data_IF_025238136873
#
_entry.id   IF_025238136873
#
_cell.length_a   1.000
_cell.length_b   1.000
_cell.length_c   1.000
_cell.angle_alpha   90.00
_cell.angle_beta   90.00
_cell.angle_gamma   90.00
#
_symmetry.space_group_name_H-M   'P 1'
#
loop_
_entity.id
_entity.type
_entity.pdbx_description
1 polymer ?
#
# COMPACT_ATOMS: atom_id res chain seq x y z
N UNK A 1 35.22 -57.97 -33.02
CA UNK A 1 35.51 -59.13 -32.04
C UNK A 1 33.99 -59.05 -31.13
N UNK A 2 32.80 -59.76 -31.17
CA UNK A 2 32.76 -61.44 -31.02
C UNK A 2 32.62 -61.04 -29.53
N UNK A 3 31.19 -60.87 -28.78
CA UNK A 3 30.63 -62.15 -28.55
C UNK A 3 30.86 -62.38 -27.21
N UNK A 4 29.64 -62.39 -26.13
CA UNK A 4 28.23 -63.52 -26.23
C UNK A 4 28.58 -65.02 -25.60
N UNK A 5 27.91 -65.18 -24.36
CA UNK A 5 26.52 -64.83 -23.99
C UNK A 5 26.69 -65.22 -21.60
N UNK A 6 25.59 -64.45 -21.09
CA UNK A 6 25.32 -64.87 -20.07
C UNK A 6 24.20 -64.34 -19.63
N UNK A 7 23.20 -65.61 -19.59
CA UNK A 7 21.46 -65.24 -19.43
C UNK A 7 21.23 -64.93 -18.03
N UNK A 8 20.11 -64.16 -17.26
CA UNK A 8 19.06 -64.46 -15.94
C UNK A 8 17.87 -63.77 -16.36
N UNK A 9 16.76 -65.14 -16.31
CA UNK A 9 15.73 -64.65 -17.10
C UNK A 9 14.60 -64.26 -15.18
N UNK A 10 14.01 -63.29 -15.57
CA UNK A 10 13.26 -62.77 -14.14
C UNK A 10 11.34 -61.71 -15.31
N UNK A 11 10.53 -62.71 -15.21
CA UNK A 11 9.68 -62.25 -15.95
C UNK A 11 8.67 -62.17 -14.83
N UNK A 12 8.41 -60.82 -13.92
CA UNK A 12 7.03 -60.38 -13.71
C UNK A 12 7.10 -58.81 -14.22
N UNK A 13 6.00 -57.78 -14.58
CA UNK A 13 4.72 -58.11 -14.39
C UNK A 13 3.50 -57.49 -13.88
N UNK A 14 3.50 -56.34 -13.78
CA UNK A 14 2.84 -55.52 -13.58
C UNK A 14 3.38 -53.94 -14.31
N UNK A 15 2.53 -53.28 -15.68
CA UNK A 15 1.01 -53.23 -15.50
C UNK A 15 0.32 -52.45 -14.86
N UNK A 16 -0.13 -50.79 -15.89
CA UNK A 16 -0.54 -49.81 -15.29
C UNK A 16 -1.86 -50.24 -14.87
N UNK A 17 -2.16 -49.66 -13.25
CA UNK A 17 -2.86 -49.76 -12.41
C UNK A 17 -3.25 -48.54 -11.85
N UNK A 18 -3.13 -47.38 -12.73
CA UNK A 18 -3.96 -45.89 -12.46
C UNK A 18 -5.96 -46.51 -12.40
N UNK A 19 -6.22 -47.01 -11.33
CA UNK A 19 -7.60 -47.62 -11.11
C UNK A 19 -8.65 -46.64 -11.19
N UNK A 20 -9.99 -46.98 -11.93
CA UNK A 20 -10.91 -45.93 -12.14
C UNK A 20 -11.05 -45.05 -10.58
N UNK A 21 -11.10 -45.91 -9.53
CA UNK A 21 -11.33 -45.09 -8.54
C UNK A 21 -10.59 -43.82 -8.18
N UNK A 22 -8.84 -44.13 -8.44
CA UNK A 22 -8.45 -42.82 -7.80
C UNK A 22 -8.27 -41.65 -8.81
N UNK A 23 -8.22 -41.50 -9.65
CA UNK A 23 -8.98 -40.47 -10.78
C UNK A 23 -10.89 -39.76 -10.32
N UNK A 24 -11.36 -40.90 -9.89
CA UNK A 24 -12.69 -40.19 -9.43
C UNK A 24 -12.37 -39.95 -7.84
N UNK A 25 -11.97 -40.10 -7.37
CA UNK A 25 -11.35 -39.49 -5.63
C UNK A 25 -10.56 -37.72 -6.17
N UNK A 26 -9.39 -37.60 -6.99
CA UNK A 26 -9.00 -36.66 -7.47
C UNK A 26 -10.03 -35.28 -8.11
N UNK A 27 -11.10 -36.05 -8.83
CA UNK A 27 -11.69 -35.45 -9.36
C UNK A 27 -12.84 -35.02 -8.51
N UNK A 28 -13.63 -35.58 -7.77
CA UNK A 28 -14.32 -35.47 -6.31
C UNK A 28 -13.64 -34.17 -5.45
N UNK A 29 -12.50 -34.59 -5.24
CA UNK A 29 -11.94 -34.09 -4.27
C UNK A 29 -11.56 -32.10 -5.01
N UNK A 30 -11.70 -31.94 -6.34
CA UNK A 30 -11.29 -30.79 -7.13
C UNK A 30 -12.76 -30.09 -7.13
N UNK A 31 -13.25 -30.73 -7.84
CA UNK A 31 -15.34 -30.38 -7.34
C UNK A 31 -15.26 -29.78 -5.95
N UNK A 32 -15.40 -30.41 -4.96
CA UNK A 32 -15.56 -30.17 -3.77
C UNK A 32 -14.61 -29.05 -3.07
N UNK A 33 -13.59 -29.01 -3.52
CA UNK A 33 -12.98 -27.53 -3.67
C UNK A 33 -13.63 -26.41 -4.51
N UNK A 34 -13.27 -26.47 -5.56
CA UNK A 34 -14.51 -25.72 -6.49
C UNK A 34 -15.30 -25.02 -5.99
N UNK A 35 -16.32 -26.13 -4.74
CA UNK A 35 -17.80 -25.71 -4.35
C UNK A 35 -17.71 -24.93 -3.11
N UNK A 36 -16.54 -25.28 -2.34
CA UNK A 36 -16.18 -24.64 -1.56
C UNK A 36 -15.75 -23.08 -1.56
N UNK A 37 -15.22 -23.17 -3.05
CA UNK A 37 -14.54 -22.03 -2.99
C UNK A 37 -15.91 -20.80 -3.52
N UNK A 38 -17.02 -21.49 -4.58
CA UNK A 38 -17.74 -20.85 -4.77
C UNK A 38 -18.82 -20.48 -3.26
N UNK A 39 -18.80 -21.71 -2.72
CA UNK A 39 -20.50 -21.34 -1.18
C UNK A 39 -19.42 -20.32 -0.79
N UNK A 40 -18.46 -19.89 -0.25
CA UNK A 40 -17.40 -19.32 0.25
C UNK A 40 -17.51 -17.39 -0.29
N UNK A 41 -17.27 -17.40 -1.54
CA UNK A 41 -17.52 -16.56 -2.70
C UNK A 41 -18.71 -15.80 -2.41
N UNK A 42 -19.97 -16.21 -2.76
CA UNK A 42 -21.53 -16.49 -1.99
C UNK A 42 -21.55 -15.63 -0.61
N UNK A 43 -20.74 -15.82 0.32
CA UNK A 43 -21.20 -15.18 1.68
C UNK A 43 -20.14 -13.79 1.80
N UNK A 44 -18.80 -14.05 0.95
CA UNK A 44 -18.48 -12.86 1.13
C UNK A 44 -18.83 -11.89 0.43
N UNK A 45 -19.63 -12.29 -0.60
CA UNK A 45 -20.13 -11.42 -1.67
C UNK A 45 -21.51 -10.75 -0.97
N UNK A 46 -21.83 -11.26 -0.35
CA UNK A 46 -23.26 -11.02 0.94
C UNK A 46 -22.92 -10.27 1.75
N UNK A 47 -22.05 -10.46 2.22
CA UNK A 47 -21.40 -9.66 3.72
C UNK A 47 -21.31 -8.20 3.38
N UNK A 48 -20.75 -8.10 1.54
CA UNK A 48 -20.39 -6.73 1.76
C UNK A 48 -21.53 -5.69 1.26
N UNK A 49 -22.45 -6.03 0.32
CA UNK A 49 -24.07 -5.39 0.37
C UNK A 49 -24.24 -4.91 1.58
N UNK A 50 -24.34 -5.78 2.60
CA UNK A 50 -24.64 -5.42 3.78
C UNK A 50 -23.66 -4.62 4.82
N UNK A 51 -22.41 -4.14 4.43
CA UNK A 51 -21.65 -3.13 4.66
C UNK A 51 -22.35 -1.44 4.13
N UNK A 52 -22.58 -1.59 2.79
CA UNK A 52 -22.85 -0.54 2.20
C UNK A 52 -24.85 -0.44 2.64
N UNK A 53 -25.02 -1.16 2.70
CA UNK A 53 -26.72 -1.38 3.02
C UNK A 53 -26.73 -0.81 4.50
N UNK A 54 -25.98 -1.76 5.46
CA UNK A 54 -25.99 -1.22 7.14
C UNK A 54 -25.43 0.64 7.40
N UNK A 55 -24.69 1.18 6.34
CA UNK A 55 -23.96 2.34 6.71
C UNK A 55 -25.09 3.18 6.05
N UNK A 56 -25.46 2.92 4.92
CA UNK A 56 -26.88 3.66 4.69
C UNK A 56 -28.04 3.85 5.08
N UNK A 57 -28.63 2.82 6.09
CA UNK A 57 -29.48 2.51 7.70
C UNK A 57 -29.51 3.12 8.38
N UNK A 58 -27.94 3.62 8.47
CA UNK A 58 -27.69 3.68 9.86
C UNK A 58 -26.83 2.33 10.81
N UNK A 59 -27.04 1.64 10.67
CA UNK A 59 -26.77 0.55 11.53
C UNK A 59 -25.38 -0.06 11.55
N UNK A 60 -24.56 0.90 10.99
CA UNK A 60 -23.16 0.71 11.22
C UNK A 60 -21.99 2.06 11.23
N UNK A 61 -21.30 1.83 12.67
CA UNK A 61 -20.63 3.13 12.49
C UNK A 61 -19.45 3.12 11.90
N UNK A 62 -18.75 4.46 11.68
CA UNK A 62 -17.37 4.44 11.53
C UNK A 62 -15.98 3.50 12.21
N UNK A 63 -16.07 2.86 12.94
CA UNK A 63 -15.72 2.19 14.14
C UNK A 63 -15.45 0.90 13.65
N UNK A 64 -17.11 0.40 13.58
CA UNK A 64 -16.82 -0.80 12.63
C UNK A 64 -16.41 -0.93 11.48
N UNK A 65 -16.56 -0.12 10.99
CA UNK A 65 -15.91 0.14 9.22
C UNK A 65 -14.47 0.10 9.11
N UNK A 66 -14.03 0.65 10.30
CA UNK A 66 -12.16 0.85 10.38
C UNK A 66 -11.87 -0.58 10.50
N UNK A 67 -12.29 -1.70 11.71
CA UNK A 67 -11.91 -2.48 11.88
C UNK A 67 -12.59 -3.87 10.97
N UNK A 68 -13.45 -3.70 10.23
CA UNK A 68 -14.12 -4.36 9.26
C UNK A 68 -13.05 -4.21 7.46
N UNK A 69 -13.01 -3.62 7.70
CA UNK A 69 -11.61 -3.09 6.85
C UNK A 69 -10.19 -3.07 6.72
N UNK A 70 -10.37 -3.20 8.09
CA UNK A 70 -8.27 -3.16 8.46
C UNK A 70 -7.64 -1.58 7.81
N UNK A 71 -8.39 -0.88 8.28
CA UNK A 71 -8.33 0.52 7.90
C UNK A 71 -6.97 0.96 9.04
N UNK A 72 -5.84 2.02 8.52
CA UNK A 72 -4.92 1.99 9.14
C UNK A 72 -4.05 1.35 9.56
N UNK A 73 -3.75 -0.20 9.31
CA UNK A 73 -2.89 -1.14 9.61
C UNK A 73 -2.39 -1.15 8.79
N UNK A 74 -0.56 -1.14 8.50
CA UNK A 74 0.48 -0.80 7.97
C UNK A 74 1.72 -2.25 8.70
N UNK A 75 1.79 -2.56 6.80
CA UNK A 75 2.93 -3.74 6.79
C UNK A 75 3.48 -3.44 5.61
N UNK A 76 4.25 -4.63 5.08
CA UNK A 76 4.82 -4.87 3.80
C UNK A 76 3.96 -4.74 2.92
N UNK A 77 3.85 -4.34 1.54
CA UNK A 77 2.29 -4.51 0.33
C UNK A 77 2.21 -5.70 0.06
N UNK A 78 3.27 -6.91 0.45
CA UNK A 78 3.03 -8.36 -0.04
C UNK A 78 2.14 -9.40 1.49
N UNK A 79 1.72 -7.95 2.43
CA UNK A 79 0.63 -8.70 3.83
C UNK A 79 -0.11 -8.07 3.59
N UNK A 80 -0.03 -6.89 3.31
CA UNK A 80 -1.05 -5.59 3.26
C UNK A 80 -2.06 -6.16 2.01
N UNK A 81 -1.76 -6.66 0.70
CA UNK A 81 -2.31 -7.57 -0.27
C UNK A 81 -3.14 -8.90 0.04
N UNK A 82 -2.61 -9.23 1.29
CA UNK A 82 -3.16 -10.10 1.82
C UNK A 82 -5.29 -10.13 2.36
N UNK A 83 -4.55 -8.81 3.04
CA UNK A 83 -5.65 -8.12 3.30
C UNK A 83 -6.97 -8.39 2.05
N UNK A 84 -6.69 -7.81 0.94
CA UNK A 84 -7.26 -7.67 0.28
C UNK A 84 -7.99 -8.85 -0.96
N UNK A 85 -7.39 -10.25 -0.35
CA UNK A 85 -7.20 -11.13 -1.37
C UNK A 85 -8.67 -11.73 -1.96
N UNK A 86 -10.06 -11.52 -0.93
CA UNK A 86 -10.89 -12.07 -1.47
C UNK A 86 -11.92 -10.94 -2.10
N UNK A 87 -10.91 -9.80 -2.88
CA UNK A 87 -11.77 -8.89 -3.24
C UNK A 87 -11.83 -8.80 -4.98
N UNK A 88 -11.22 -9.50 -5.60
CA UNK A 88 -11.41 -9.46 -7.20
C UNK A 88 -12.12 -10.73 -7.79
N UNK A 89 -13.45 -10.43 -8.26
CA UNK A 89 -13.80 -11.08 -9.16
C UNK A 89 -15.63 -10.83 -9.43
N UNK A 90 -16.54 -10.39 -10.55
CA UNK A 90 -17.73 -10.29 -10.42
C UNK A 90 -17.96 -8.49 -10.37
N UNK A 91 -17.02 -7.68 -11.30
CA UNK A 91 -17.23 -6.39 -11.87
C UNK A 91 -16.94 -5.36 -10.54
N UNK A 92 -16.90 -5.50 -9.06
CA UNK A 92 -16.99 -4.75 -7.98
C UNK A 92 -15.88 -4.28 -7.96
N UNK A 93 -15.53 -2.76 -7.84
CA UNK A 93 -14.50 -2.41 -7.51
C UNK A 93 -14.05 -1.98 -5.84
N UNK A 94 -12.85 -1.68 -5.82
CA UNK A 94 -11.70 -1.91 -4.46
C UNK A 94 -12.06 -0.41 -3.86
N UNK A 95 -13.01 -1.46 -2.81
CA UNK A 95 -13.18 0.10 -1.56
C UNK A 95 -11.80 0.61 -0.81
N UNK A 96 -10.55 -0.53 -0.90
CA UNK A 96 -9.98 -0.18 -0.24
C UNK A 96 -8.43 -0.44 -0.59
N UNK A 97 -7.24 0.19 -0.82
CA UNK A 97 -6.09 0.16 -1.49
C UNK A 97 -5.11 0.67 -0.33
N UNK A 98 -3.76 0.17 -0.98
CA UNK A 98 -2.75 0.03 -0.20
C UNK A 98 -1.34 1.37 -0.62
N UNK A 99 -1.68 2.28 -0.06
CA UNK A 99 -0.85 3.54 0.07
C UNK A 99 0.54 3.28 0.36
N UNK A 100 1.23 3.51 -0.76
CA UNK A 100 3.08 3.79 -0.43
C UNK A 100 3.17 4.84 0.63
N UNK A 101 3.91 4.94 1.60
CA UNK A 101 4.30 5.85 2.62
C UNK A 101 6.34 6.13 2.53
N UNK A 102 6.75 6.63 1.84
CA UNK A 102 6.81 7.60 0.74
C UNK A 102 6.13 6.89 -0.55
N UNK A 103 5.33 7.31 -1.51
CA UNK A 103 4.93 6.70 -2.78
C UNK A 103 6.19 5.96 -3.84
N UNK A 104 6.03 4.81 -4.16
CA UNK A 104 6.64 4.18 -5.11
C UNK A 104 7.56 4.75 -6.15
N UNK A 105 6.89 5.48 -6.40
CA UNK A 105 7.04 6.63 -8.12
C UNK A 105 8.59 7.39 -7.45
N UNK A 106 8.17 8.10 -6.32
CA UNK A 106 9.54 8.99 -5.50
C UNK A 106 10.71 8.05 -5.03
N UNK A 107 10.39 6.69 -4.60
CA UNK A 107 11.63 5.55 -4.77
C UNK A 107 12.14 5.48 -6.58
N UNK A 108 11.17 5.60 -6.90
CA UNK A 108 12.35 5.23 -8.45
C UNK A 108 12.69 6.37 -8.64
N UNK A 109 12.73 7.67 -8.78
CA UNK A 109 13.19 8.51 -9.34
C UNK A 109 13.83 9.45 -8.31
N UNK A 110 13.89 8.69 -6.97
CA UNK A 110 14.88 9.21 -6.12
C UNK A 110 16.86 8.67 -7.34
N UNK A 111 16.90 7.32 -8.01
CA UNK A 111 17.99 7.22 -8.42
C UNK A 111 18.15 8.23 -9.97
N UNK A 112 17.24 9.06 -10.52
CA UNK A 112 17.54 10.32 -11.18
C UNK A 112 17.77 11.08 -10.70
N UNK A 113 18.15 11.42 -9.05
CA UNK A 113 18.65 12.89 -8.61
C UNK A 113 19.96 13.32 -8.37
N UNK A 114 20.58 14.20 -8.69
CA UNK A 114 22.39 14.36 -8.69
C UNK A 114 22.56 13.88 -7.03
N UNK A 115 22.54 13.78 -6.42
CA UNK A 115 22.55 14.20 -4.80
C UNK A 115 22.62 12.22 -4.56
N UNK A 116 22.13 11.50 -5.41
CA UNK A 116 21.90 10.27 -4.98
C UNK A 116 22.78 9.26 -5.10
N UNK A 117 24.04 9.22 -5.77
CA UNK A 117 25.11 8.70 -5.26
C UNK A 117 26.13 8.75 -4.26
N UNK A 118 25.39 9.85 -3.19
CA UNK A 118 26.36 10.26 -2.06
C UNK A 118 25.36 9.33 -0.75
N UNK A 119 23.94 8.87 -1.21
CA UNK A 119 23.16 7.97 -0.44
C UNK A 119 23.70 6.84 -0.12
N UNK A 120 24.24 6.17 -0.63
CA UNK A 120 25.17 5.07 -0.22
C UNK A 120 25.96 5.29 0.93
N UNK A 121 26.27 6.52 0.78
CA UNK A 121 27.45 6.66 2.48
C UNK A 121 26.48 7.44 3.60
N UNK A 122 25.54 7.92 3.11
CA UNK A 122 25.01 8.72 4.11
C UNK A 122 23.88 7.91 4.70
N UNK A 123 23.19 6.93 3.63
CA UNK A 123 22.05 6.39 4.62
C UNK A 123 22.20 4.84 4.04
N UNK A 124 22.99 3.92 4.23
CA UNK A 124 23.18 2.84 2.96
C UNK A 124 21.97 1.40 2.88
N UNK A 125 21.08 1.60 4.11
CA UNK A 125 19.93 0.91 4.08
C UNK A 125 18.48 1.96 3.16
N UNK A 126 18.19 3.11 3.13
CA UNK A 126 17.73 3.59 2.28
C UNK A 126 18.46 3.48 0.59
N UNK A 127 19.67 3.72 0.72
CA UNK A 127 20.52 3.08 -0.86
C UNK A 127 19.85 2.04 -1.13
N UNK A 128 19.94 0.93 -0.34
CA UNK A 128 19.34 -0.35 -0.61
C UNK A 128 18.22 -0.52 -1.05
N UNK A 129 17.10 -0.01 -0.43
CA UNK A 129 15.98 0.44 -0.57
C UNK A 129 15.48 0.63 -2.22
N UNK A 130 16.01 1.83 -2.34
CA UNK A 130 15.81 2.53 -3.63
C UNK A 130 16.62 2.03 -4.65
N UNK A 131 17.42 0.91 -4.76
CA UNK A 131 18.07 0.10 -5.63
C UNK A 131 17.40 -1.73 -5.65
N UNK A 132 16.64 -1.85 -5.01
CA UNK A 132 15.65 -3.07 -5.12
C UNK A 132 14.47 -2.87 -5.52
N UNK A 133 14.01 -1.53 -5.69
CA UNK A 133 12.93 -0.65 -6.79
C UNK A 133 13.41 -0.89 -8.24
N UNK A 134 14.83 -1.87 -8.68
CA UNK A 134 15.07 -2.50 -9.82
C UNK A 134 14.50 -3.99 -9.83
N UNK A 135 14.53 -4.59 -8.68
CA UNK A 135 14.23 -6.08 -9.44
C UNK A 135 13.00 -6.22 -7.97
N UNK A 136 12.24 -5.72 -7.34
CA UNK A 136 11.15 -5.37 -7.06
C UNK A 136 10.25 -4.09 -7.18
N UNK A 137 10.09 -3.61 -8.80
CA UNK A 137 8.87 -2.39 -9.66
C UNK A 137 7.81 -2.20 -8.62
N UNK A 138 6.94 -3.49 -8.27
CA UNK A 138 5.92 -2.97 -7.46
C UNK A 138 6.08 -3.36 -5.87
N UNK A 139 7.17 -2.75 -5.32
CA UNK A 139 7.46 -2.61 -4.07
C UNK A 139 6.39 -3.50 -3.08
N UNK A 140 6.89 -5.34 -3.27
CA UNK A 140 5.88 -6.14 -2.47
C UNK A 140 7.00 -6.08 -0.79
N UNK A 141 8.30 -5.90 -0.87
CA UNK A 141 8.77 -5.38 0.43
C UNK A 141 8.59 -4.09 0.98
N UNK A 142 8.53 -3.13 0.24
CA UNK A 142 7.75 -1.96 0.61
C UNK A 142 6.74 -1.62 1.58
N UNK A 143 6.98 -0.20 2.66
CA UNK A 143 6.14 -0.18 3.44
C UNK A 143 4.85 -0.07 3.04
N UNK A 144 3.69 0.04 3.47
CA UNK A 144 2.48 0.65 3.06
C UNK A 144 1.28 0.52 3.87
N UNK A 145 0.26 1.31 3.88
CA UNK A 145 -1.00 1.45 4.62
C UNK A 145 -2.00 1.12 3.86
N UNK A 146 -3.21 0.47 4.72
CA UNK A 146 -4.11 -0.19 4.08
C UNK A 146 -5.38 1.83 4.44
N UNK A 147 -5.81 1.97 3.41
CA UNK A 147 -6.83 3.25 3.38
C UNK A 147 -7.95 3.12 2.23
N UNK A 148 -8.42 3.55 2.85
CA UNK A 148 -9.71 3.87 1.74
C UNK A 148 -9.44 4.27 -0.02
N UNK A 149 -9.88 3.76 -1.05
CA UNK A 149 -9.43 3.96 -1.89
C UNK A 149 -9.91 5.28 -2.49
N UNK A 150 -11.22 5.99 -1.68
CA UNK A 150 -11.32 6.99 -2.51
C UNK A 150 -10.57 8.60 -1.32
N UNK A 151 -10.52 8.27 -0.45
CA UNK A 151 -9.30 9.25 0.32
C UNK A 151 -7.79 9.41 -0.34
N UNK A 152 -7.44 7.91 -0.62
CA UNK A 152 -6.26 7.63 -1.14
C UNK A 152 -6.14 8.29 -2.72
N UNK A 153 -6.65 8.53 -3.28
CA UNK A 153 -7.11 8.71 -4.79
C UNK A 153 -7.03 10.25 -4.89
N UNK A 154 -7.86 10.59 -3.67
CA UNK A 154 -8.35 12.12 -3.85
C UNK A 154 -6.48 12.83 -3.30
N UNK A 155 -5.69 12.56 -2.56
CA UNK A 155 -4.17 12.78 -1.55
C UNK A 155 -3.11 13.42 -2.86
N UNK A 156 -2.03 13.92 -2.72
CA UNK A 156 -1.15 14.33 -3.43
C UNK A 156 -0.06 13.24 -3.39
N UNK A 157 -0.24 12.32 -2.57
CA UNK A 157 0.53 10.72 -2.50
C UNK A 157 0.31 10.64 -3.99
N UNK A 158 -1.01 10.38 -4.41
CA UNK A 158 -1.14 9.69 -5.86
C UNK A 158 -1.68 10.79 -6.40
N UNK A 159 -2.01 9.74 -8.06
CA UNK A 159 -2.51 10.62 -9.34
C UNK A 159 -1.78 10.91 -9.89
N UNK A 160 -2.18 11.75 -11.25
CA UNK A 160 -1.00 12.07 -12.68
C UNK A 160 -1.40 13.74 -12.54
N UNK A 161 -1.75 14.51 -11.82
CA UNK A 161 -1.72 15.29 -12.42
C UNK A 161 -0.36 16.05 -11.84
N UNK A 162 0.20 17.44 -11.99
CA UNK A 162 1.20 17.99 -12.24
C UNK A 162 1.70 18.10 -11.11
N UNK A 163 0.78 18.77 -9.73
CA UNK A 163 0.76 18.99 -8.49
C UNK A 163 1.40 17.81 -7.84
N UNK A 164 0.32 16.55 -7.86
CA UNK A 164 0.82 15.40 -7.32
C UNK A 164 2.62 14.87 -7.98
N UNK A 165 2.70 14.79 -8.90
CA UNK A 165 4.13 14.35 -9.32
C UNK A 165 4.92 14.89 -9.26
N UNK A 166 5.16 16.67 -9.08
CA UNK A 166 5.53 17.41 -7.91
C UNK A 166 6.05 16.83 -6.61
N UNK A 167 4.98 16.65 -5.97
CA UNK A 167 4.86 16.37 -4.65
C UNK A 167 5.74 15.00 -4.83
N UNK A 168 5.77 14.16 -5.79
CA UNK A 168 6.30 12.88 -5.48
C UNK A 168 8.37 13.23 -6.01
N UNK A 169 8.63 14.28 -6.62
CA UNK A 169 9.73 14.38 -6.76
C UNK A 169 10.77 15.33 -5.78
N UNK A 170 9.17 15.68 -5.18
CA UNK A 170 10.42 16.67 -3.72
C UNK A 170 10.87 15.63 -2.47
N UNK A 171 9.90 14.33 -2.84
CA UNK A 171 10.13 13.67 -1.98
C UNK A 171 11.54 12.73 -2.63
N UNK A 172 11.33 12.46 -3.80
CA UNK A 172 12.89 11.80 -4.51
C UNK A 172 13.89 12.91 -4.67
N UNK A 173 14.07 13.59 -4.46
CA UNK A 173 15.13 15.05 -3.95
C UNK A 173 15.65 14.70 -2.53
N UNK A 174 14.62 14.57 -1.51
CA UNK A 174 14.49 14.23 0.37
C UNK A 174 14.93 13.08 0.38
N UNK A 175 15.15 11.44 -0.58
CA UNK A 175 15.04 10.46 -0.29
C UNK A 175 16.76 10.02 -1.24
N UNK A 176 17.00 11.00 -2.20
CA UNK A 176 18.26 11.16 -2.72
C UNK A 176 19.32 11.76 -1.86
N UNK A 177 18.82 12.79 -1.34
CA UNK A 177 19.75 13.79 -0.57
C UNK A 177 20.11 13.14 0.93
N UNK A 178 19.10 12.06 1.51
CA UNK A 178 19.03 11.12 2.98
C UNK A 178 18.65 11.61 3.81
N UNK A 179 17.96 12.69 3.73
CA UNK A 179 17.12 13.56 4.37
C UNK A 179 16.02 12.97 4.77
N UNK A 180 15.93 12.14 5.71
CA UNK A 180 14.57 11.22 5.85
C UNK A 180 13.41 11.33 7.05
N UNK A 181 13.73 11.91 7.88
CA UNK A 181 12.97 12.72 8.72
C UNK A 181 12.07 14.06 8.07
N UNK A 182 12.46 14.28 7.22
CA UNK A 182 11.94 15.34 6.33
C UNK A 182 11.03 14.76 5.29
N UNK A 183 11.39 13.90 4.71
CA UNK A 183 11.16 13.19 3.73
C UNK A 183 9.48 12.50 4.12
N UNK A 184 10.02 12.00 5.86
CA UNK A 184 8.86 11.11 6.39
C UNK A 184 7.38 12.65 6.39
N UNK A 185 7.65 12.99 7.18
CA UNK A 185 7.07 14.50 7.53
C UNK A 185 6.22 15.07 6.21
N UNK A 186 6.98 14.91 4.97
CA UNK A 186 6.44 15.53 3.98
C UNK A 186 5.29 14.69 3.62
N UNK A 187 5.90 13.29 3.47
CA UNK A 187 5.35 11.96 3.00
C UNK A 187 3.68 11.75 3.97
N UNK A 188 3.78 12.14 5.29
CA UNK A 188 2.79 12.18 5.88
C UNK A 188 1.75 13.17 5.79
N UNK A 189 1.85 14.32 4.97
CA UNK A 189 1.34 15.34 4.54
C UNK A 189 0.49 14.98 3.47
N UNK A 190 1.28 14.59 2.60
CA UNK A 190 0.73 14.70 1.01
C UNK A 190 0.04 13.03 0.95
N UNK A 191 0.01 12.20 1.55
CA UNK A 191 -0.86 11.04 1.53
C UNK A 191 -2.48 11.04 2.57
N UNK A 192 -2.01 12.14 3.75
CA UNK A 192 -3.32 12.76 3.97
C UNK A 192 -4.55 13.50 3.61
N UNK A 193 -5.42 13.06 3.41
CA UNK A 193 -6.22 13.21 2.38
C UNK A 193 -6.88 14.87 2.93
N UNK A 194 -7.42 15.43 4.32
CA UNK A 194 -7.51 16.28 4.82
C UNK A 194 -6.41 17.51 4.21
N UNK A 195 -4.85 17.23 4.39
CA UNK A 195 -4.00 18.46 4.56
C UNK A 195 -3.59 18.50 2.87
N UNK A 196 -4.25 17.20 1.57
CA UNK A 196 -3.69 17.27 0.75
C UNK A 196 -4.96 18.19 0.00
N UNK A 197 -6.24 17.86 0.27
CA UNK A 197 -7.43 18.76 -0.32
C UNK A 197 -7.21 20.30 0.04
N UNK A 198 -6.81 20.55 1.31
CA UNK A 198 -6.18 21.83 1.95
C UNK A 198 -5.30 22.55 0.40
N UNK A 199 -4.10 22.13 0.78
CA UNK A 199 -3.31 21.95 -0.38
C UNK A 199 -3.90 22.29 -1.72
N UNK A 200 -4.72 21.65 -2.10
CA UNK A 200 -5.31 21.47 -3.42
C UNK A 200 -6.03 23.11 -3.80
N UNK A 201 -7.31 23.35 -2.60
CA UNK A 201 -7.68 24.46 -2.31
C UNK A 201 -7.46 25.88 -2.44
N UNK A 202 -6.42 25.86 -1.42
CA UNK A 202 -5.68 27.16 -1.18
C UNK A 202 -4.57 27.50 -2.56
N UNK A 203 -4.15 26.51 -3.13
CA UNK A 203 -3.31 26.61 -4.48
C UNK A 203 -4.62 27.01 -5.58
N UNK A 204 -5.63 27.24 -5.48
CA UNK A 204 -6.91 27.18 -6.30
C UNK A 204 -6.88 26.11 -7.10
N UNK A 205 -6.44 24.78 -7.12
CA UNK A 205 -7.05 23.71 -7.58
C UNK A 205 -7.64 22.84 -7.50
N UNK A 206 -8.87 22.18 -8.35
CA UNK A 206 -9.91 21.51 -8.01
C UNK A 206 -9.97 20.60 -7.05
N UNK A 207 -10.42 20.39 -5.90
CA UNK A 207 -10.83 19.69 -4.96
C UNK A 207 -11.51 18.17 -5.52
N UNK A 208 -10.53 17.18 -4.86
CA UNK A 208 -11.35 15.75 -5.64
C UNK A 208 -12.10 15.04 -4.87
N UNK A 209 -12.96 15.96 -3.89
CA UNK A 209 -14.11 15.61 -3.19
C UNK A 209 -15.15 15.21 -3.95
N UNK A 210 -15.27 15.56 -5.17
CA UNK A 210 -16.78 15.82 -5.97
C UNK A 210 -16.61 14.60 -7.38
N UNK A 211 -15.17 14.39 -7.33
CA UNK A 211 -14.80 13.66 -8.71
C UNK A 211 -14.88 12.15 -8.20
N UNK A 212 -14.66 11.92 -7.01
CA UNK A 212 -14.31 10.33 -6.96
C UNK A 212 -15.59 9.83 -5.80
N UNK A 213 -16.39 9.21 -6.22
CA UNK A 213 -17.67 9.08 -5.52
C UNK A 213 -16.91 8.44 -4.05
N UNK A 214 -17.56 8.78 -2.90
CA UNK A 214 -17.01 8.07 -1.82
C UNK A 214 -18.44 7.14 -1.30
N UNK A 215 -17.39 5.74 -1.47
CA UNK A 215 -18.06 4.18 -0.97
C UNK A 215 -18.09 4.21 0.05
N UNK A 216 -16.95 4.73 1.01
CA UNK A 216 -16.96 4.74 2.40
C UNK A 216 -17.71 6.00 3.32
N UNK A 217 -18.71 6.14 4.27
CA UNK A 217 -18.40 6.99 4.83
C UNK A 217 -17.82 6.80 6.51
N UNK A 218 -16.53 7.87 6.51
CA UNK A 218 -16.26 8.09 7.83
C UNK A 218 -15.96 9.17 8.09
N UNK A 219 -16.35 9.33 9.35
CA UNK A 219 -16.37 10.78 9.94
C UNK A 219 -14.69 11.57 10.29
N UNK A 220 -14.55 12.13 10.08
CA UNK A 220 -13.60 13.34 10.10
C UNK A 220 -12.48 12.98 11.33
N UNK A 221 -12.77 12.66 12.56
CA UNK A 221 -12.14 12.69 13.96
C UNK A 221 -11.59 10.88 13.26
N UNK A 222 -12.69 10.40 12.96
CA UNK A 222 -12.10 8.56 12.38
C UNK A 222 -11.32 8.51 11.66
N UNK A 223 -11.34 9.24 10.48
CA UNK A 223 -10.03 9.40 9.39
C UNK A 223 -8.69 9.86 9.69
N UNK A 224 -9.08 10.89 10.90
CA UNK A 224 -7.59 11.71 11.44
C UNK A 224 -7.06 10.37 12.21
N UNK A 225 -7.97 9.54 13.59
CA UNK A 225 -7.49 8.34 13.70
C UNK A 225 -6.79 7.26 13.35
N UNK A 226 -7.01 6.70 12.01
CA UNK A 226 -6.69 6.08 11.37
C UNK A 226 -5.36 6.38 10.54
N UNK A 227 -5.00 7.74 9.80
CA UNK A 227 -3.77 7.41 9.29
C UNK A 227 -2.78 8.40 10.73
N UNK A 228 -3.15 8.69 11.80
CA UNK A 228 -2.13 8.95 12.83
C UNK A 228 -1.48 7.55 13.63
N UNK A 229 -2.62 6.13 13.82
CA UNK A 229 -2.25 4.63 13.84
C UNK A 229 -1.02 4.40 13.08
N UNK A 230 -1.82 4.69 11.64
CA UNK A 230 -1.12 3.98 10.63
C UNK A 230 0.64 4.99 10.79
N UNK A 231 0.85 6.34 10.25
CA UNK A 231 2.11 6.92 10.80
C UNK A 231 3.14 6.54 11.86
N UNK A 232 2.43 6.30 13.03
CA UNK A 232 2.90 5.77 14.40
C UNK A 232 3.70 4.46 14.12
N UNK A 233 2.66 3.86 13.36
CA UNK A 233 3.51 2.60 12.62
C UNK A 233 4.31 2.05 12.47
N UNK A 234 4.35 3.33 10.69
CA UNK A 234 5.18 3.40 10.21
C UNK A 234 6.30 3.64 10.50
N UNK A 235 6.55 4.74 10.95
CA UNK A 235 7.55 5.30 11.86
C UNK A 235 8.51 4.12 12.60
N UNK A 236 7.62 3.50 13.69
CA UNK A 236 8.09 2.22 14.37
C UNK A 236 8.84 1.18 13.59
N UNK A 237 8.04 0.82 12.30
CA UNK A 237 8.94 0.15 11.07
C UNK A 237 9.92 0.66 10.09
N UNK A 238 10.23 2.01 10.13
CA UNK A 238 11.11 2.87 9.46
C UNK A 238 12.54 2.61 10.12
N UNK A 239 12.27 2.82 11.96
CA UNK A 239 13.29 2.68 12.59
C UNK A 239 13.68 1.34 12.26
N UNK A 240 12.76 0.21 13.05
CA UNK A 240 13.19 -1.18 13.62
C UNK A 240 12.96 -1.97 12.56
N UNK A 241 12.68 -2.22 11.20
CA UNK A 241 12.91 -2.99 10.51
C UNK A 241 13.44 -2.64 8.74
N UNK A 242 13.48 -1.30 8.48
CA UNK A 242 13.86 -0.88 7.14
C UNK A 242 15.34 -0.25 7.61
N UNK A 243 15.51 0.29 9.18
CA UNK A 243 16.77 0.94 9.38
C UNK A 243 17.18 2.47 8.56
N UNK A 244 16.07 3.08 8.51
CA UNK A 244 16.54 4.27 7.53
C UNK A 244 16.39 5.41 8.67
N UNK A 245 15.73 5.70 10.09
CA UNK A 245 16.11 6.64 10.58
C UNK A 245 16.78 6.38 11.94
N UNK A 246 17.18 6.54 12.84
CA UNK A 246 17.56 5.90 14.18
C UNK A 246 16.48 6.18 15.23
N UNK A 247 16.64 6.03 16.30
CA UNK A 247 16.07 5.92 17.39
C UNK A 247 15.97 7.79 17.88
N UNK A 248 16.80 8.33 17.76
CA UNK A 248 16.28 10.29 17.96
C UNK A 248 15.23 10.41 16.50
N UNK A 249 15.51 10.47 15.81
CA UNK A 249 15.16 10.49 14.60
C UNK A 249 13.27 9.81 14.69
N UNK A 250 13.45 8.69 15.00
CA UNK A 250 12.01 8.25 15.61
C UNK A 250 10.99 9.18 16.29
N UNK A 251 11.94 9.71 17.90
CA UNK A 251 11.07 9.75 18.39
C UNK A 251 10.78 11.36 18.28
N UNK A 252 11.59 12.10 17.50
CA UNK A 252 11.05 13.00 16.92
C UNK A 252 9.68 13.22 15.95
N UNK A 253 9.87 12.27 15.10
CA UNK A 253 8.94 12.21 14.27
C UNK A 253 7.48 11.18 15.02
N UNK A 254 7.59 10.34 16.01
CA UNK A 254 6.37 10.31 16.87
C UNK A 254 6.21 11.39 17.46
N UNK A 255 6.56 12.37 18.19
CA UNK A 255 6.37 13.42 18.37
C UNK A 255 5.43 14.24 17.66
N UNK A 256 6.06 14.78 16.52
CA UNK A 256 5.19 15.11 15.48
C UNK A 256 4.20 14.72 14.80
N UNK A 257 3.60 13.72 15.01
CA UNK A 257 2.39 12.72 14.69
C UNK A 257 1.81 12.27 15.80
N UNK A 258 1.86 12.70 17.01
CA UNK A 258 1.18 12.35 18.44
C UNK A 258 0.40 14.14 17.86
N UNK A 259 1.27 15.05 18.43
CA UNK A 259 1.08 16.34 17.93
C UNK A 259 -0.18 17.16 16.78
N UNK A 260 -0.36 15.88 15.84
CA UNK A 260 -0.89 16.17 14.44
C UNK A 260 -0.08 16.79 13.60
N UNK A 261 1.36 17.42 13.73
CA UNK A 261 1.81 18.59 12.52
C UNK A 261 1.71 18.17 11.28
N UNK A 262 1.05 17.33 10.67
CA UNK A 262 1.11 16.72 9.88
C UNK A 262 -0.49 17.62 9.01
N UNK A 263 -0.95 17.68 9.94
CA UNK A 263 -2.08 18.77 9.49
C UNK A 263 -2.05 20.23 9.56
N UNK A 264 -0.85 20.58 10.39
CA UNK A 264 -0.59 22.13 10.81
C UNK A 264 -0.24 22.84 9.14
N UNK A 265 -0.65 23.91 8.66
CA UNK A 265 -0.63 24.47 7.80
C UNK A 265 0.67 25.85 8.18
N UNK A 266 0.85 25.91 9.40
CA UNK A 266 2.44 26.48 9.35
C UNK A 266 3.25 26.12 9.51
N UNK A 267 3.43 24.69 9.37
CA UNK A 267 4.78 23.86 9.30
C UNK A 267 5.39 24.23 8.24
N UNK A 268 6.72 24.55 7.81
CA UNK A 268 7.93 24.55 7.24
C UNK A 268 7.99 23.67 6.05
N UNK A 269 7.23 22.61 6.77
CA UNK A 269 7.15 21.20 5.81
C UNK A 269 6.08 21.03 4.68
N UNK A 270 5.13 21.67 5.35
CA UNK A 270 3.58 21.58 4.62
C UNK A 270 4.07 22.98 3.67
N UNK A 271 4.56 24.19 4.17
CA UNK A 271 4.95 25.65 3.06
C UNK A 271 5.76 25.30 1.87
N UNK A 272 6.49 24.34 2.04
CA UNK A 272 7.50 23.88 1.01
C UNK A 272 6.56 23.13 -0.07
N UNK A 273 5.64 22.03 0.51
CA UNK A 273 4.89 21.27 -0.45
C UNK A 273 3.69 22.52 -0.96
N UNK A 274 2.96 23.25 -0.32
CA UNK A 274 1.88 24.57 -0.75
C UNK A 274 2.86 25.27 -1.77
N UNK A 275 4.36 25.54 -1.68
CA UNK A 275 4.56 26.26 -2.90
C UNK A 275 4.98 25.85 -3.82
N UNK A 276 5.66 24.35 -4.25
CA UNK A 276 5.77 23.06 -4.76
C UNK A 276 4.77 23.32 -6.09
N UNK A 277 3.77 23.26 -5.28
CA UNK A 277 1.78 22.92 -5.72
C UNK A 277 1.70 24.09 -6.43
N UNK A 278 1.97 25.64 -5.67
CA UNK A 278 1.53 27.12 -6.39
C UNK A 278 2.45 27.33 -7.49
N UNK A 279 3.80 26.84 -7.85
CA UNK A 279 4.80 27.10 -8.35
C UNK A 279 4.02 26.55 -10.39
N UNK A 280 3.79 25.15 -9.48
CA UNK A 280 3.44 24.24 -10.71
C UNK A 280 1.84 23.99 -11.33
N UNK A 281 0.88 24.77 -10.43
CA UNK A 281 -0.69 24.96 -10.66
C UNK A 281 -0.93 26.40 -11.65
N UNK A 282 0.23 27.00 -12.24
CA UNK A 282 0.75 28.52 -12.97
C UNK A 282 0.97 28.06 -14.33
N UNK A 283 1.00 26.38 -14.60
CA UNK A 283 1.86 26.34 -15.76
C UNK A 283 0.72 25.36 -16.98
#
# INVERSE_FOLDING_TARGET
>A
MAWFIGAGLGKTGAGALFGPVGICASICAFAAYQLYQHARQGQEGARRRLIIERQENGDMDSSEVEEFLHLGSADRYKYILKNKRPFTREGYVYHVEADHIPPLQSLHRAREQREFPLLKYKNPNLYRIVMEMKTDPPGQERLTVQVPTDLHRAALSSGNSTASTECRLLLARRIASGETTLMLKQAFIIAHPFSSQQIRRTTGLPGMENKIPQKIELKRDRIVKIYKKAFLTLIRMYCDIEMIIDCKERDDLIEYVEKGMYLNEESEEYKEILDIVRRNSRR
#
